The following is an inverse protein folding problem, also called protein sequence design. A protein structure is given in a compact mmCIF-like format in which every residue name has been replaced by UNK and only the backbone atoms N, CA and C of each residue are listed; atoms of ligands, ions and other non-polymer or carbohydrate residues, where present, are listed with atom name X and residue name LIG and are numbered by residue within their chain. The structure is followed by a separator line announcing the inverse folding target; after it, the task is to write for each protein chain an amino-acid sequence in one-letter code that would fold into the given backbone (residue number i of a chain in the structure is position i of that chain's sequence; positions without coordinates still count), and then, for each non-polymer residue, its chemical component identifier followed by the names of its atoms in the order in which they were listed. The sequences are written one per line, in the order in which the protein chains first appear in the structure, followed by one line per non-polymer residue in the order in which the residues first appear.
data_IF_073355280576
#
_entry.id   IF_073355280576
#
_cell.length_a   1.000
_cell.length_b   1.000
_cell.length_c   1.000
_cell.angle_alpha   90.00
_cell.angle_beta   90.00
_cell.angle_gamma   90.00
#
_symmetry.space_group_name_H-M   'P 1'
#
loop_
_entity.id
_entity.type
_entity.pdbx_description
1 polymer ?
#
# COMPACT_ATOMS: atom_id res chain seq x y z
N UNK A 1 31.69 -106.41 -12.64
CA UNK A 1 30.41 -106.58 -12.02
C UNK A 1 30.70 -105.12 -11.05
N UNK A 2 29.36 -104.20 -11.14
CA UNK A 2 29.41 -102.77 -10.55
C UNK A 2 29.50 -102.12 -9.65
N UNK A 3 30.44 -101.56 -8.68
CA UNK A 3 29.86 -101.14 -7.59
C UNK A 3 30.70 -99.70 -6.72
N UNK A 4 31.50 -99.33 -7.89
CA UNK A 4 32.28 -98.26 -7.36
C UNK A 4 31.93 -96.65 -8.43
N UNK A 5 30.65 -96.47 -8.94
CA UNK A 5 30.16 -95.57 -9.66
C UNK A 5 28.88 -94.82 -9.01
N UNK A 6 28.59 -95.06 -7.54
CA UNK A 6 27.69 -94.29 -6.65
C UNK A 6 28.58 -93.23 -6.17
N UNK A 7 30.16 -93.92 -5.17
CA UNK A 7 30.44 -92.47 -4.42
C UNK A 7 31.24 -91.39 -5.18
N UNK A 8 31.57 -91.02 -5.96
CA UNK A 8 31.56 -90.59 -6.90
C UNK A 8 30.79 -89.00 -7.07
N UNK A 9 29.92 -89.53 -7.86
CA UNK A 9 28.75 -88.47 -8.36
C UNK A 9 27.87 -88.18 -7.28
N UNK A 10 27.73 -88.59 -6.04
CA UNK A 10 26.81 -87.84 -5.04
C UNK A 10 27.67 -86.80 -4.18
N UNK A 11 28.81 -86.97 -4.39
CA UNK A 11 29.59 -85.96 -3.91
C UNK A 11 30.04 -84.74 -4.68
N UNK A 12 29.86 -84.92 -5.74
CA UNK A 12 29.76 -84.02 -6.94
C UNK A 12 28.48 -83.26 -7.22
N UNK A 13 27.55 -83.98 -7.20
CA UNK A 13 26.22 -83.43 -6.83
C UNK A 13 26.08 -82.76 -5.68
N UNK A 14 26.34 -83.14 -4.90
CA UNK A 14 26.26 -82.46 -3.21
C UNK A 14 27.13 -81.06 -3.45
N UNK A 15 28.20 -81.37 -3.85
CA UNK A 15 29.05 -79.66 -4.11
C UNK A 15 28.73 -78.88 -5.31
N UNK A 16 28.04 -79.39 -6.44
CA UNK A 16 27.00 -78.56 -7.41
C UNK A 16 25.50 -77.57 -6.71
N UNK A 17 25.17 -78.70 -5.73
CA UNK A 17 24.21 -77.85 -4.43
C UNK A 17 24.58 -77.10 -3.80
N UNK A 18 25.41 -77.52 -2.98
CA UNK A 18 26.23 -76.16 -2.31
C UNK A 18 27.10 -75.02 -2.45
N UNK A 19 27.45 -75.09 -4.29
CA UNK A 19 27.41 -74.17 -4.92
C UNK A 19 26.46 -73.05 -5.21
N UNK A 20 25.20 -73.55 -5.72
CA UNK A 20 24.13 -72.96 -6.22
C UNK A 20 23.81 -72.46 -4.72
N UNK A 21 23.30 -73.15 -3.38
CA UNK A 21 22.77 -72.61 -2.57
C UNK A 21 23.50 -71.44 -1.81
N UNK A 22 25.02 -71.44 -2.33
CA UNK A 22 25.79 -70.62 -2.08
C UNK A 22 25.89 -69.13 -2.94
N UNK A 23 25.94 -69.10 -3.84
CA UNK A 23 25.66 -68.19 -4.90
C UNK A 23 24.08 -67.14 -4.66
N UNK A 24 22.97 -68.19 -4.38
CA UNK A 24 21.65 -68.21 -4.31
C UNK A 24 21.97 -67.58 -2.95
N UNK A 25 22.59 -67.34 -2.01
CA UNK A 25 22.75 -66.85 -1.03
C UNK A 25 23.61 -65.58 -0.88
N UNK A 26 24.37 -65.56 -1.56
CA UNK A 26 25.36 -64.51 -1.83
C UNK A 26 24.19 -63.35 -2.68
N UNK A 27 23.62 -63.63 -3.92
CA UNK A 27 22.63 -63.38 -4.12
C UNK A 27 21.77 -62.67 -3.74
N UNK A 28 21.09 -62.68 -2.53
CA UNK A 28 20.23 -62.66 -1.53
C UNK A 28 20.53 -61.21 -1.08
N UNK A 29 22.08 -61.80 -0.33
CA UNK A 29 22.66 -60.77 0.42
C UNK A 29 23.10 -59.37 -0.49
N UNK A 30 23.35 -59.31 -1.66
CA UNK A 30 23.94 -58.11 -2.48
C UNK A 30 22.91 -57.53 -2.55
N UNK A 31 21.39 -58.08 -3.16
CA UNK A 31 20.02 -57.64 -3.46
C UNK A 31 19.35 -56.95 -2.13
N UNK A 32 20.04 -57.42 -1.07
CA UNK A 32 19.52 -57.06 0.14
C UNK A 32 20.23 -55.63 0.82
N UNK A 33 21.64 -55.43 0.26
CA UNK A 33 22.33 -54.43 0.54
C UNK A 33 21.95 -53.33 -0.54
N UNK A 34 22.12 -53.37 -1.54
CA UNK A 34 21.41 -52.70 -2.52
C UNK A 34 20.18 -52.13 -2.26
N UNK A 35 18.82 -52.90 -1.95
CA UNK A 35 18.04 -52.43 -1.29
C UNK A 35 18.08 -51.19 -0.63
N UNK A 36 18.96 -51.53 1.24
CA UNK A 36 18.96 -51.11 1.64
C UNK A 36 20.04 -49.51 1.57
N UNK A 37 20.45 -49.61 0.74
CA UNK A 37 21.69 -48.60 0.10
C UNK A 37 20.52 -47.63 -0.92
N UNK A 38 19.67 -48.07 -1.29
CA UNK A 38 18.57 -47.41 -2.03
C UNK A 38 17.66 -46.98 -1.14
N UNK A 39 17.09 -47.32 -0.14
CA UNK A 39 16.56 -47.04 0.90
C UNK A 39 16.91 -45.11 1.30
N UNK A 40 17.81 -45.30 1.66
CA UNK A 40 18.19 -43.42 2.02
C UNK A 40 18.13 -42.68 0.91
N UNK A 41 18.62 -43.32 -0.37
CA UNK A 41 18.37 -42.25 -1.35
C UNK A 41 16.72 -42.11 -1.95
N UNK A 42 15.95 -43.21 -1.68
CA UNK A 42 14.45 -42.35 -1.68
C UNK A 42 13.92 -41.66 -0.21
N UNK A 43 14.17 -42.10 0.75
CA UNK A 43 14.46 -40.65 1.70
C UNK A 43 14.65 -39.70 1.59
N UNK A 44 15.95 -39.39 0.89
CA UNK A 44 16.61 -38.30 0.62
C UNK A 44 15.93 -37.11 -0.60
N UNK A 45 15.40 -38.23 -1.27
CA UNK A 45 14.18 -37.21 -2.58
C UNK A 45 13.12 -36.98 -1.55
N UNK A 46 12.61 -38.49 -1.02
CA UNK A 46 11.07 -37.48 -0.51
C UNK A 46 10.98 -36.45 0.52
N UNK A 47 12.30 -36.06 1.11
CA UNK A 47 12.34 -34.53 1.84
C UNK A 47 12.48 -33.82 0.96
N UNK A 48 13.14 -33.81 0.02
CA UNK A 48 13.68 -32.95 -0.90
C UNK A 48 12.25 -32.36 -1.73
N UNK A 49 11.50 -33.67 -1.78
CA UNK A 49 10.03 -33.14 -2.81
C UNK A 49 9.31 -32.12 -1.26
N UNK A 50 9.79 -32.69 0.22
CA UNK A 50 8.58 -31.84 0.95
C UNK A 50 9.28 -30.37 0.75
N UNK A 51 10.65 -30.19 0.80
CA UNK A 51 11.53 -28.71 1.33
C UNK A 51 10.88 -27.60 -0.24
N UNK A 52 11.12 -28.68 -1.23
CA UNK A 52 10.47 -27.85 -2.71
C UNK A 52 8.91 -27.56 -2.31
N UNK A 53 8.04 -28.17 -2.15
CA UNK A 53 6.38 -27.85 -2.11
C UNK A 53 6.86 -27.20 -0.77
N UNK A 54 7.06 -26.59 0.39
CA UNK A 54 7.41 -26.08 1.39
C UNK A 54 7.41 -24.26 0.46
N UNK A 55 8.80 -24.70 -0.32
CA UNK A 55 9.16 -23.37 -0.93
C UNK A 55 8.52 -22.75 -1.85
N UNK A 56 7.70 -23.32 -2.70
CA UNK A 56 6.49 -23.35 -3.57
C UNK A 56 5.23 -22.79 -3.22
N UNK A 57 4.77 -23.39 -2.29
CA UNK A 57 3.93 -23.18 -1.04
C UNK A 57 4.20 -21.04 -0.81
N UNK A 58 5.55 -21.28 0.20
CA UNK A 58 5.75 -19.93 0.38
C UNK A 58 5.84 -18.28 -0.64
N UNK A 59 6.64 -19.00 -1.55
CA UNK A 59 6.82 -17.75 -3.20
C UNK A 59 5.07 -17.28 -3.44
N UNK A 60 4.11 -18.80 -3.45
CA UNK A 60 2.71 -18.42 -3.88
C UNK A 60 2.55 -17.22 -2.94
N UNK A 61 2.41 -17.61 -1.64
CA UNK A 61 2.14 -16.98 -0.18
C UNK A 61 2.82 -15.56 -0.60
N UNK A 62 3.81 -15.42 -1.04
CA UNK A 62 5.06 -14.05 -0.72
C UNK A 62 4.19 -13.06 -1.84
N UNK A 63 4.08 -13.64 -3.14
CA UNK A 63 3.43 -13.01 -4.41
C UNK A 63 2.24 -12.63 -4.04
N UNK A 64 1.60 -13.60 -3.39
CA UNK A 64 -0.09 -13.10 -3.16
C UNK A 64 -0.22 -11.51 -2.26
N UNK A 65 0.45 -11.38 -1.30
CA UNK A 65 0.88 -10.35 -0.55
C UNK A 65 1.35 -9.68 -0.62
N UNK A 66 2.37 -9.78 -1.89
CA UNK A 66 2.66 -8.56 -2.52
C UNK A 66 2.09 -7.80 -3.63
N UNK A 67 1.14 -8.95 -4.17
CA UNK A 67 0.35 -8.52 -5.10
C UNK A 67 -0.86 -7.17 -4.20
N UNK A 68 -1.60 -8.09 -3.18
CA UNK A 68 -2.55 -7.66 -2.61
C UNK A 68 -2.21 -5.79 -2.00
N UNK A 69 -0.57 -5.92 -1.58
CA UNK A 69 -0.42 -4.71 -0.91
C UNK A 69 0.24 -3.68 -1.87
N UNK A 70 0.10 -4.14 -3.00
CA UNK A 70 0.30 -3.35 -4.34
C UNK A 70 -0.77 -3.10 -4.54
N UNK A 71 -1.68 -3.82 -4.80
CA UNK A 71 -3.25 -2.97 -4.74
C UNK A 71 -3.93 -1.79 -4.05
N UNK A 72 -3.37 -2.22 -2.85
CA UNK A 72 -3.80 -1.63 -1.26
C UNK A 72 -3.31 -0.18 -1.35
N UNK A 73 -1.44 -0.40 -2.14
CA UNK A 73 -1.27 1.10 -2.20
C UNK A 73 -1.37 1.72 -3.26
N UNK A 74 -1.83 1.62 -4.01
CA UNK A 74 -2.00 1.71 -5.54
C UNK A 74 -3.65 2.77 -5.19
N UNK A 75 -4.60 2.29 -4.60
CA UNK A 75 -6.05 2.67 -4.07
C UNK A 75 -6.10 4.04 -2.84
N UNK A 76 -4.76 3.90 -2.50
CA UNK A 76 -4.61 4.71 -0.92
C UNK A 76 -4.16 5.93 -2.03
N UNK A 77 -2.99 5.67 -3.24
CA UNK A 77 -2.10 6.82 -3.73
C UNK A 77 -3.28 7.45 -4.50
N UNK A 78 -4.53 6.90 -5.31
CA UNK A 78 -5.46 7.50 -5.86
C UNK A 78 -6.25 8.45 -4.72
N UNK A 79 -7.09 7.37 -3.89
CA UNK A 79 -7.37 8.73 -2.99
C UNK A 79 -6.74 9.62 -2.28
N UNK A 80 -4.97 9.92 -2.06
CA UNK A 80 -4.30 10.62 -1.89
C UNK A 80 -4.55 11.87 -2.80
N UNK A 81 -4.15 11.61 -4.03
CA UNK A 81 -3.91 12.42 -5.06
C UNK A 81 -5.68 13.36 -5.02
N UNK A 82 -6.33 12.66 -4.80
CA UNK A 82 -8.05 13.33 -4.89
C UNK A 82 -8.12 14.23 -4.09
N UNK A 83 -7.94 13.78 -2.72
CA UNK A 83 -7.67 14.63 -1.48
C UNK A 83 -6.95 15.81 -1.87
N UNK A 84 -5.27 15.72 -2.28
CA UNK A 84 -4.71 16.80 -2.82
C UNK A 84 -5.49 17.56 -3.78
N UNK A 85 -5.95 17.39 -4.61
CA UNK A 85 -7.09 18.56 -5.68
C UNK A 85 -8.17 18.68 -5.02
N UNK A 86 -8.70 18.17 -4.23
CA UNK A 86 -9.80 19.14 -3.36
C UNK A 86 -8.91 20.22 -2.54
N UNK A 87 -8.36 19.49 -1.85
CA UNK A 87 -7.04 20.89 -1.02
C UNK A 87 -6.73 22.02 -1.84
N UNK A 88 -6.43 21.11 -2.73
CA UNK A 88 -5.46 23.12 -4.03
C UNK A 88 -7.37 23.55 -4.05
N UNK A 89 -8.29 23.18 -4.45
CA UNK A 89 -9.36 23.74 -4.46
C UNK A 89 -9.94 24.68 -3.42
N UNK A 90 -10.20 23.95 -2.02
CA UNK A 90 -10.54 24.26 -1.22
C UNK A 90 -9.24 25.79 -0.48
N UNK A 91 -8.02 25.48 -1.30
CA UNK A 91 -7.30 26.59 -0.61
C UNK A 91 -7.16 27.90 -1.63
N UNK A 92 -7.52 27.52 -2.88
CA UNK A 92 -8.07 28.29 -3.95
C UNK A 92 -9.51 29.37 -3.82
N UNK A 93 -10.24 28.57 -2.45
CA UNK A 93 -11.23 29.26 -2.53
C UNK A 93 -11.22 30.16 -1.00
N UNK A 94 -10.39 29.87 -0.49
CA UNK A 94 -10.01 30.62 0.99
C UNK A 94 -9.39 31.70 0.40
N UNK A 95 -8.44 31.60 -0.53
CA UNK A 95 -7.56 33.10 -0.94
C UNK A 95 -8.97 33.64 -1.69
N UNK A 96 -9.77 33.34 -2.36
CA UNK A 96 -10.83 34.03 -3.10
C UNK A 96 -11.52 34.87 -2.10
N UNK A 97 -11.59 33.71 -0.90
CA UNK A 97 -12.42 34.35 0.07
C UNK A 97 -11.78 35.80 0.72
N UNK A 98 -10.64 35.60 0.79
CA UNK A 98 -9.50 36.88 1.70
C UNK A 98 -9.40 37.88 1.21
N UNK A 99 -9.01 37.55 -0.04
CA UNK A 99 -9.29 38.67 -0.94
C UNK A 99 -10.38 39.78 -1.03
N UNK A 100 -11.21 38.87 -1.07
CA UNK A 100 -12.84 39.52 -0.89
C UNK A 100 -13.13 40.01 0.07
N UNK A 101 -12.72 39.47 1.64
CA UNK A 101 -13.43 40.12 2.42
C UNK A 101 -12.53 41.21 2.50
N UNK A 102 -11.19 41.13 2.27
CA UNK A 102 -10.21 42.35 1.90
C UNK A 102 -10.56 43.41 1.57
N UNK A 103 -11.30 43.18 0.32
CA UNK A 103 -11.27 44.41 -0.90
C UNK A 103 -12.67 45.02 -0.58
N UNK A 104 -13.68 44.26 0.68
CA UNK A 104 -15.02 44.40 0.15
C UNK A 104 -15.57 44.84 2.05
N UNK A 105 -14.77 44.46 3.13
CA UNK A 105 -15.23 44.24 4.52
C UNK A 105 -14.26 45.11 4.90
N UNK A 106 -14.94 45.72 6.63
CA UNK A 106 -13.57 46.25 7.64
C UNK A 106 -13.49 44.94 8.55
N UNK A 107 -11.79 45.02 8.68
CA UNK A 107 -11.33 44.17 9.85
C UNK A 107 -12.27 44.79 11.13
N UNK A 108 -12.25 44.00 12.19
CA UNK A 108 -12.87 44.29 13.73
C UNK A 108 -11.66 45.47 13.95
N UNK A 109 -10.79 45.84 13.83
CA UNK A 109 -9.91 46.37 14.25
C UNK A 109 -10.48 47.62 13.76
N UNK A 110 -10.48 47.97 12.71
CA UNK A 110 -10.91 49.49 12.12
C UNK A 110 -12.08 49.42 12.48
N UNK A 111 -13.24 48.63 12.61
CA UNK A 111 -14.51 49.07 13.14
C UNK A 111 -14.27 49.62 14.54
N UNK A 112 -13.31 48.61 15.45
CA UNK A 112 -13.72 49.02 16.89
C UNK A 112 -12.71 51.14 16.48
N UNK A 113 -12.07 51.15 15.39
CA UNK A 113 -11.29 52.33 15.54
C UNK A 113 -12.26 53.63 15.05
N UNK A 114 -13.34 53.11 14.49
CA UNK A 114 -14.06 54.21 14.14
C UNK A 114 -15.72 54.70 15.26
N UNK A 115 -15.28 53.37 16.44
CA UNK A 115 -16.27 53.66 17.65
C UNK A 115 -15.85 54.67 18.67
N UNK A 116 -14.22 55.30 18.67
CA UNK A 116 -13.64 55.61 19.68
C UNK A 116 -14.61 57.42 19.97
N UNK A 117 -14.41 57.57 20.94
CA UNK A 117 -15.12 59.15 21.10
C UNK A 117 -13.83 60.09 20.83
N UNK A 118 -12.52 59.81 20.68
CA UNK A 118 -11.28 60.94 20.47
C UNK A 118 -10.48 60.27 19.17
N UNK A 119 -10.77 60.77 18.02
CA UNK A 119 -10.16 60.62 16.66
C UNK A 119 -8.48 60.50 17.04
N UNK A 120 -8.09 59.71 16.41
CA UNK A 120 -6.42 59.44 16.84
C UNK A 120 -6.33 58.94 15.40
N UNK A 121 -4.28 58.95 14.75
CA UNK A 121 -4.38 58.19 13.62
C UNK A 121 -5.13 56.84 13.34
N UNK A 122 -5.47 55.92 14.26
CA UNK A 122 -6.14 54.88 13.65
C UNK A 122 -7.72 54.80 13.35
N UNK A 123 -8.28 56.02 13.68
CA UNK A 123 -9.62 56.44 13.09
C UNK A 123 -9.13 56.89 11.88
N UNK A 124 -8.40 57.80 11.59
CA UNK A 124 -8.41 58.38 10.26
C UNK A 124 -7.93 57.56 9.18
N UNK A 125 -7.18 56.41 9.43
CA UNK A 125 -6.65 55.43 8.82
C UNK A 125 -7.71 54.14 8.02
N UNK A 126 -8.73 54.32 9.78
CA UNK A 126 -10.10 53.29 9.01
C UNK A 126 -10.88 54.34 8.58
N UNK A 127 -11.24 55.31 8.38
CA UNK A 127 -11.99 56.09 7.46
C UNK A 127 -11.67 55.96 6.40
N UNK A 128 -10.16 56.27 5.80
CA UNK A 128 -9.73 56.44 4.37
C UNK A 128 -9.83 54.49 3.91
N UNK A 129 -9.72 53.86 4.57
CA UNK A 129 -10.30 52.62 4.66
C UNK A 129 -11.45 52.28 3.82
N UNK A 130 -12.64 53.07 4.97
CA UNK A 130 -14.07 52.82 4.38
C UNK A 130 -14.34 53.71 3.53
N UNK A 131 -13.71 54.66 2.65
CA UNK A 131 -14.34 55.30 1.34
C UNK A 131 -13.59 54.09 0.14
N UNK A 132 -12.38 53.55 0.79
CA UNK A 132 -11.84 52.60 -0.17
C UNK A 132 -12.80 51.67 -0.56
N UNK A 133 -13.29 50.94 0.64
CA UNK A 133 -14.29 49.57 0.00
C UNK A 133 -15.42 49.91 -0.38
N UNK A 134 -16.02 51.80 0.36
CA UNK A 134 -17.78 52.44 -0.35
C UNK A 134 -16.95 52.76 -1.66
N UNK A 135 -16.12 53.09 -2.31
CA UNK A 135 -15.50 52.81 -3.99
C UNK A 135 -15.43 51.77 -4.46
N UNK A 136 -14.86 50.38 -4.45
CA UNK A 136 -14.91 49.61 -4.54
C UNK A 136 -16.39 48.74 -4.09
N UNK A 137 -17.44 49.13 -3.35
CA UNK A 137 -19.09 48.49 -3.70
C UNK A 137 -19.58 48.99 -4.45
N UNK A 138 -19.45 50.36 -4.77
CA UNK A 138 -19.69 51.31 -6.04
C UNK A 138 -19.44 50.90 -7.20
N UNK A 139 -17.82 50.45 -7.81
CA UNK A 139 -17.46 49.63 -8.67
C UNK A 139 -18.21 48.40 -9.32
N UNK A 140 -18.63 47.60 -7.86
CA UNK A 140 -19.24 46.49 -8.12
C UNK A 140 -20.56 46.30 -7.94
N UNK A 141 -21.45 47.53 -7.48
CA UNK A 141 -23.01 47.98 -8.54
C UNK A 141 -23.15 47.55 -9.86
N UNK A 142 -21.67 48.45 -10.21
CA UNK A 142 -21.84 48.70 -11.74
C UNK A 142 -21.59 47.61 -12.91
N UNK A 143 -21.36 45.75 -11.83
CA UNK A 143 -20.74 44.56 -12.82
C UNK A 143 -22.70 44.24 -12.45
N UNK A 144 -22.54 42.75 -12.80
CA UNK A 144 -23.85 42.12 -12.73
C UNK A 144 -24.08 41.25 -11.49
N UNK A 145 -23.31 42.24 -10.36
CA UNK A 145 -23.42 41.73 -9.37
C UNK A 145 -23.55 42.65 -7.96
N UNK A 146 -25.15 43.24 -8.73
CA UNK A 146 -25.92 44.34 -8.38
C UNK A 146 -26.34 44.21 -6.74
N UNK A 147 -26.89 42.68 -6.48
CA UNK A 147 -27.22 42.50 -5.31
C UNK A 147 -26.37 42.45 -4.39
N UNK A 148 -25.02 41.79 -4.48
CA UNK A 148 -24.41 41.92 -3.26
C UNK A 148 -23.58 43.31 -3.38
N UNK A 149 -23.67 44.37 -4.35
CA UNK A 149 -23.07 45.31 -3.79
C UNK A 149 -24.26 46.58 -2.88
N UNK A 150 -25.24 45.87 -3.10
CA UNK A 150 -26.84 46.94 -2.42
C UNK A 150 -26.17 46.08 -0.86
N UNK A 151 -25.86 45.25 -0.36
CA UNK A 151 -26.14 44.72 0.57
C UNK A 151 -24.53 44.68 1.40
N UNK A 152 -23.75 44.91 0.68
CA UNK A 152 -22.43 45.79 1.32
C UNK A 152 -22.64 46.83 1.20
N UNK A 153 -22.51 47.74 0.43
CA UNK A 153 -23.12 48.91 0.61
C UNK A 153 -24.25 49.35 1.97
N UNK A 154 -25.10 48.87 2.09
CA UNK A 154 -26.09 48.83 3.23
C UNK A 154 -25.21 48.87 4.37
N UNK A 155 -24.49 47.86 4.64
CA UNK A 155 -23.64 47.79 5.70
C UNK A 155 -22.80 48.24 6.15
N UNK A 156 -22.10 49.35 5.43
CA UNK A 156 -20.84 50.48 5.09
C UNK A 156 -21.38 51.89 5.57
N UNK A 157 -22.97 52.01 4.80
CA UNK A 157 -23.12 52.80 5.01
C UNK A 157 -23.51 53.34 6.65
N UNK A 158 -24.09 52.43 7.45
CA UNK A 158 -24.35 52.06 9.27
C UNK A 158 -22.89 52.64 9.84
N UNK A 159 -21.66 53.36 8.91
CA UNK A 159 -20.29 53.41 9.67
C UNK A 159 -20.18 54.54 9.35
N UNK A 160 -20.55 55.12 8.50
CA UNK A 160 -20.36 56.62 8.01
C UNK A 160 -21.66 57.77 8.56
N UNK A 161 -22.92 57.34 9.19
CA UNK A 161 -23.64 58.43 9.92
C UNK A 161 -22.95 58.70 11.89
#
# INVERSE_FOLDING_TARGET
TPAVFKGVNTSAEAARRALRLGIERRGLEINEDYLRASEAAIQALDALDTEIAEIARACSAVTSSVRETRAQTASLAEAAANLQTELAVNARKTDLVADFLQKYQLTAEEVAALSFDTPGDAFFAALARVRVVHANCRQLLRTHHQRAGLELMDGMAAHQE
#
